data_IF_516847634154
#
_entry.id   IF_516847634154
#
_cell.length_a   1.000
_cell.length_b   1.000
_cell.length_c   1.000
_cell.angle_alpha   90.00
_cell.angle_beta   90.00
_cell.angle_gamma   90.00
#
_symmetry.space_group_name_H-M   'P 1'
#
loop_
_entity.id
_entity.type
_entity.pdbx_description
1 polymer ?
#
# COMPACT_ATOMS: atom_id res chain seq x y z
N UNK A 1 -10.27 6.60 -19.19
CA UNK A 1 -8.52 6.67 -18.85
C UNK A 1 -8.41 4.87 -18.81
N UNK A 2 -8.55 3.98 -19.86
CA UNK A 2 -9.14 2.55 -19.73
C UNK A 2 -7.96 1.68 -20.35
N UNK A 3 -7.12 2.59 -21.70
CA UNK A 3 -6.10 1.52 -22.33
C UNK A 3 -4.44 1.32 -21.34
N UNK A 4 -4.31 2.21 -20.16
CA UNK A 4 -2.86 1.38 -19.55
C UNK A 4 -3.67 0.08 -18.32
N UNK A 5 -4.80 0.40 -18.25
CA UNK A 5 -5.72 -0.84 -17.21
C UNK A 5 -5.38 -2.08 -17.76
N UNK A 6 -5.51 -2.33 -19.34
CA UNK A 6 -5.64 -3.86 -19.92
C UNK A 6 -4.55 -4.73 -20.09
N UNK A 7 -3.57 -4.28 -20.57
CA UNK A 7 -1.75 -4.86 -20.41
C UNK A 7 -1.85 -4.92 -18.84
N UNK A 8 -1.99 -4.08 -18.04
CA UNK A 8 -1.14 -4.28 -16.81
C UNK A 8 -2.62 -5.13 -16.30
N UNK A 9 -3.92 -5.90 -16.54
CA UNK A 9 -4.36 -6.66 -16.11
C UNK A 9 -4.18 -7.62 -16.78
N UNK A 10 -3.56 -7.90 -17.89
CA UNK A 10 -3.42 -9.28 -18.66
C UNK A 10 -1.84 -9.69 -18.35
N UNK A 11 -1.26 -8.92 -17.88
CA UNK A 11 0.33 -9.02 -17.80
C UNK A 11 0.53 -9.23 -15.82
N UNK A 12 0.06 -8.70 -15.24
CA UNK A 12 0.13 -8.90 -14.06
C UNK A 12 -0.88 -9.46 -13.58
N UNK A 13 -2.31 -9.23 -13.89
CA UNK A 13 -2.99 -10.16 -13.10
C UNK A 13 -2.96 -11.48 -13.13
N UNK A 14 -2.01 -12.23 -13.85
CA UNK A 14 -1.80 -13.56 -13.62
C UNK A 14 -1.02 -13.80 -12.59
N UNK A 15 0.02 -13.20 -12.07
CA UNK A 15 1.22 -12.95 -11.43
C UNK A 15 0.39 -12.53 -9.85
N UNK A 16 -0.57 -12.22 -9.80
CA UNK A 16 -0.68 -10.92 -8.44
C UNK A 16 -0.69 -11.57 -7.19
N UNK A 17 -1.06 -12.54 -7.33
CA UNK A 17 -0.96 -13.30 -5.75
C UNK A 17 0.76 -13.83 -5.50
N UNK A 18 1.29 -14.42 -6.32
CA UNK A 18 3.08 -14.19 -6.52
C UNK A 18 3.74 -12.89 -5.97
N UNK A 19 2.52 -11.49 -6.15
CA UNK A 19 3.65 -10.30 -5.52
C UNK A 19 3.55 -9.80 -4.58
N UNK A 20 4.33 -9.31 -3.47
CA UNK A 20 4.04 -9.58 -2.38
C UNK A 20 3.68 -8.47 -2.75
N UNK A 21 3.57 -6.82 -2.77
CA UNK A 21 2.89 -5.53 -2.90
C UNK A 21 1.92 -5.62 -3.79
N UNK A 22 1.24 -6.70 -3.91
CA UNK A 22 0.16 -6.40 -4.98
C UNK A 22 -1.44 -6.22 -4.56
N UNK A 23 -1.16 -7.58 -3.51
CA UNK A 23 -2.59 -7.96 -2.61
C UNK A 23 -2.16 -8.03 -0.93
N UNK A 24 -3.24 -7.27 0.05
CA UNK A 24 -3.27 -7.23 1.47
C UNK A 24 -2.10 -6.11 1.84
N UNK A 25 -1.63 -5.34 1.25
CA UNK A 25 -0.59 -4.47 1.83
C UNK A 25 -1.01 -3.90 3.12
N UNK A 26 -0.01 -4.25 4.40
CA UNK A 26 0.03 -4.00 5.92
C UNK A 26 0.89 -3.85 6.19
N UNK A 27 0.86 -2.93 7.24
CA UNK A 27 2.10 -2.05 8.00
C UNK A 27 2.85 -3.99 8.36
N UNK A 28 2.05 -4.87 8.97
CA UNK A 28 3.05 -5.83 9.34
C UNK A 28 3.60 -6.51 8.19
N UNK A 29 2.97 -7.32 6.94
CA UNK A 29 3.57 -7.80 5.99
C UNK A 29 4.69 -7.26 5.02
N UNK A 30 4.35 -5.73 5.22
CA UNK A 30 5.50 -5.08 4.34
C UNK A 30 6.69 -4.94 5.33
N UNK A 31 6.44 -4.27 6.92
CA UNK A 31 7.37 -4.51 7.46
C UNK A 31 8.54 -5.83 7.52
N UNK A 32 8.09 -7.10 7.33
CA UNK A 32 8.59 -8.28 7.66
C UNK A 32 9.31 -8.62 5.80
N UNK A 33 8.50 -7.73 4.71
CA UNK A 33 9.28 -7.62 3.25
C UNK A 33 10.17 -7.17 3.57
N UNK A 34 10.11 -6.01 4.09
CA UNK A 34 11.96 -5.32 4.26
C UNK A 34 12.77 -5.77 5.12
N UNK A 35 12.50 -6.40 6.21
CA UNK A 35 13.32 -6.79 6.76
C UNK A 35 13.80 -8.18 6.22
N UNK A 36 13.20 -8.63 5.81
CA UNK A 36 14.17 -9.99 4.15
C UNK A 36 15.18 -9.19 3.41
N UNK A 37 14.95 -8.14 3.09
CA UNK A 37 15.04 -7.12 2.24
C UNK A 37 17.00 -6.33 3.09
N UNK A 38 17.03 -6.90 4.31
CA UNK A 38 18.41 -6.08 4.96
C UNK A 38 17.89 -4.52 5.11
N UNK A 39 16.68 -3.74 4.80
CA UNK A 39 16.32 -2.91 5.90
C UNK A 39 16.02 -3.30 7.30
N UNK A 40 17.13 -2.74 8.11
CA UNK A 40 16.97 -3.08 9.51
C UNK A 40 16.74 -1.76 10.39
N UNK A 41 16.03 -1.90 11.85
CA UNK A 41 15.58 -0.33 12.46
C UNK A 41 14.17 0.63 11.84
N UNK A 42 13.53 -1.17 11.11
CA UNK A 42 12.18 -0.34 11.00
C UNK A 42 11.72 0.45 11.59
N UNK A 43 10.99 2.11 11.24
CA UNK A 43 9.51 2.25 11.98
C UNK A 43 8.81 2.20 10.73
N UNK A 44 7.70 2.59 11.35
CA UNK A 44 6.12 2.31 10.72
C UNK A 44 5.44 3.55 11.46
N UNK A 45 5.01 4.70 10.67
CA UNK A 45 4.27 5.99 11.05
C UNK A 45 2.92 5.70 10.37
N UNK A 46 1.85 5.68 11.15
CA UNK A 46 0.48 6.09 10.23
C UNK A 46 0.41 7.17 9.78
N UNK A 47 -0.16 7.97 8.82
CA UNK A 47 -0.12 9.47 7.88
C UNK A 47 -1.68 9.95 8.65
N UNK A 48 -2.19 9.76 9.69
CA UNK A 48 -3.64 9.96 10.15
C UNK A 48 -3.93 11.14 9.57
N UNK A 49 -3.21 12.37 9.21
CA UNK A 49 -3.12 13.44 8.77
C UNK A 49 -4.04 13.50 7.14
N UNK A 50 -3.05 12.81 6.17
CA UNK A 50 -2.92 12.65 5.00
C UNK A 50 -4.35 11.78 5.23
N UNK A 51 -4.87 10.91 5.96
CA UNK A 51 -5.93 10.26 5.85
C UNK A 51 -7.29 10.77 6.27
N UNK A 52 -7.26 11.56 7.12
CA UNK A 52 -8.30 13.06 7.54
C UNK A 52 -8.30 13.73 5.96
N UNK A 53 -7.59 14.62 5.81
CA UNK A 53 -7.05 15.09 4.62
C UNK A 53 -8.09 14.54 3.04
N UNK A 54 -7.80 13.49 2.99
CA UNK A 54 -8.10 12.58 1.82
C UNK A 54 -9.70 11.94 2.14
N UNK A 55 -10.02 11.88 3.44
CA UNK A 55 -11.78 11.54 3.93
C UNK A 55 -12.47 12.94 3.21
N UNK A 56 -12.11 13.92 3.94
CA UNK A 56 -12.60 15.38 4.03
C UNK A 56 -12.80 15.67 2.17
N UNK A 57 -12.07 15.26 1.66
CA UNK A 57 -12.35 15.09 -0.05
C UNK A 57 -12.77 14.30 -1.02
N UNK A 58 -13.08 13.01 -0.23
CA UNK A 58 -14.11 11.92 -1.03
C UNK A 58 -15.58 12.24 -0.38
N UNK A 59 -16.18 11.57 -1.35
CA UNK A 59 -18.02 11.50 -1.64
C UNK A 59 -18.38 10.61 -0.08
N UNK A 60 -19.20 10.89 0.71
CA UNK A 60 -19.70 10.05 1.42
C UNK A 60 -19.45 8.71 1.37
N UNK A 61 -19.65 8.07 0.14
CA UNK A 61 -19.88 6.57 -0.48
C UNK A 61 -18.20 6.34 -0.52
N UNK A 62 -17.61 7.21 -0.55
CA UNK A 62 -16.16 6.44 -0.93
C UNK A 62 -15.45 6.85 0.45
N UNK A 63 -16.06 7.65 1.30
CA UNK A 63 -15.49 7.06 2.67
C UNK A 63 -15.67 6.19 3.54
N UNK A 64 -17.13 5.43 3.26
CA UNK A 64 -17.65 4.08 3.91
C UNK A 64 -16.69 3.40 3.46
N UNK A 65 -16.69 3.09 2.30
CA UNK A 65 -15.68 1.86 1.00
C UNK A 65 -14.46 2.06 1.25
N UNK A 66 -13.91 2.54 1.45
CA UNK A 66 -12.17 3.10 1.39
C UNK A 66 -11.61 3.05 2.39
N UNK A 67 -11.64 2.14 3.05
CA UNK A 67 -10.79 2.65 4.91
C UNK A 67 -9.27 1.96 4.19
N UNK A 68 -8.49 2.92 3.75
CA UNK A 68 -7.20 2.46 3.16
C UNK A 68 -6.23 2.96 4.01
N UNK A 69 -5.23 2.33 4.65
CA UNK A 69 -4.24 2.27 5.86
C UNK A 69 -2.99 3.28 5.01
N UNK A 70 -3.33 4.39 5.38
CA UNK A 70 -2.15 5.01 4.91
C UNK A 70 -0.83 5.52 5.88
N UNK A 71 0.31 4.83 5.77
CA UNK A 71 1.35 4.75 6.13
C UNK A 71 2.56 4.78 5.76
N UNK A 72 3.84 5.28 6.51
CA UNK A 72 5.43 5.71 6.17
C UNK A 72 5.59 4.66 6.76
N UNK A 73 6.83 3.83 5.68
CA UNK A 73 7.64 2.88 6.53
C UNK A 73 9.23 3.54 6.03
N UNK A 74 9.83 3.59 7.45
CA UNK A 74 11.30 4.01 7.37
C UNK A 74 12.33 3.18 8.02
N UNK A 75 13.21 3.37 7.50
CA UNK A 75 14.32 1.91 7.80
C UNK A 75 15.66 2.62 7.16
N UNK A 76 16.36 1.77 7.96
CA UNK A 76 17.73 1.87 7.44
C UNK A 76 18.82 0.54 6.79
N UNK A 77 19.45 0.67 5.41
CA UNK A 77 20.27 -0.20 4.77
C UNK A 77 21.34 -0.61 5.09
N UNK A 78 21.70 -2.08 5.87
CA UNK A 78 23.59 -2.26 6.13
C UNK A 78 24.11 -2.11 4.77
#
# INVERSE_FOLDING_TARGET
MAARSLIFKKSYGPIRNSLPLYEKISPKNISFLFSETGLMNTEISPLLEVQKFQRNRHSFSRRIFENNSIFLISGQKN
#
